data_IF_536073230520
#
_entry.id   IF_536073230520
#
_cell.length_a   1.000
_cell.length_b   1.000
_cell.length_c   1.000
_cell.angle_alpha   90.00
_cell.angle_beta   90.00
_cell.angle_gamma   90.00
#
_symmetry.space_group_name_H-M   'P 1'
#
loop_
_entity.id
_entity.type
_entity.pdbx_description
1 polymer ?
#
# COMPACT_ATOMS: atom_id res chain seq x y z
N UNK A 1 -6.58 16.18 -3.42
CA UNK A 1 -5.74 16.79 -2.75
C UNK A 1 -4.22 16.27 -2.69
N UNK A 2 -3.20 16.96 -1.40
CA UNK A 2 -1.78 17.24 -1.65
C UNK A 2 -1.45 15.85 -0.59
N UNK A 3 -0.51 14.68 -1.12
CA UNK A 3 0.17 13.17 -0.64
C UNK A 3 0.22 13.89 0.80
N UNK A 4 -0.69 13.34 1.99
CA UNK A 4 -0.64 13.42 3.30
C UNK A 4 0.65 12.94 4.17
N UNK A 5 0.94 12.10 3.57
CA UNK A 5 2.46 11.02 3.74
C UNK A 5 3.65 12.08 3.24
N UNK A 6 3.72 12.98 2.46
CA UNK A 6 4.53 14.00 2.02
C UNK A 6 4.19 14.99 3.05
N UNK A 7 5.33 14.90 3.87
CA UNK A 7 5.36 16.44 4.97
C UNK A 7 6.10 17.95 4.76
N UNK A 8 5.04 18.62 4.38
CA UNK A 8 5.17 20.37 4.13
C UNK A 8 6.26 20.98 5.25
N UNK A 9 6.92 21.70 4.23
CA UNK A 9 8.08 22.71 5.03
C UNK A 9 8.84 23.51 4.50
N UNK A 10 8.52 24.92 4.56
CA UNK A 10 9.03 25.58 4.58
C UNK A 10 11.13 25.37 4.20
N UNK A 11 11.71 25.79 3.23
CA UNK A 11 13.12 24.99 3.13
C UNK A 11 13.72 26.63 3.63
N UNK A 12 13.31 27.70 2.33
CA UNK A 12 13.59 29.13 2.15
C UNK A 12 12.24 29.84 2.26
N UNK A 13 12.44 31.31 1.94
CA UNK A 13 11.44 32.15 1.32
C UNK A 13 10.74 31.96 0.48
N UNK A 14 11.03 31.50 -0.64
CA UNK A 14 10.63 31.36 -1.95
C UNK A 14 10.36 29.54 -2.58
N UNK A 15 10.68 28.47 -1.22
CA UNK A 15 10.76 27.09 -1.83
C UNK A 15 9.99 26.66 -0.76
N UNK A 16 8.97 25.18 -1.14
CA UNK A 16 8.22 24.39 0.08
C UNK A 16 8.97 23.34 -0.40
N UNK A 17 9.62 22.39 0.48
CA UNK A 17 9.81 20.90 0.48
C UNK A 17 8.79 19.93 1.16
N UNK A 18 8.18 19.22 -0.01
CA UNK A 18 7.35 18.13 0.27
C UNK A 18 8.25 16.86 0.63
N UNK A 19 8.09 15.73 1.78
CA UNK A 19 8.57 14.87 1.96
C UNK A 19 10.09 15.12 2.84
N UNK A 20 10.58 14.31 3.71
CA UNK A 20 11.84 14.07 4.67
C UNK A 20 12.95 13.38 4.36
N UNK A 21 12.63 12.59 3.85
CA UNK A 21 13.24 11.42 3.23
C UNK A 21 14.21 11.91 1.37
N UNK A 22 15.37 12.36 1.73
CA UNK A 22 16.12 12.62 0.16
C UNK A 22 15.39 11.61 -1.19
N UNK A 23 15.57 10.38 -1.11
CA UNK A 23 14.71 9.78 -2.13
C UNK A 23 13.06 10.26 -2.58
N UNK A 24 12.35 10.77 -1.93
CA UNK A 24 10.80 10.76 -1.83
C UNK A 24 10.72 12.35 -1.54
N UNK A 25 11.65 13.33 -1.60
CA UNK A 25 11.66 14.84 -0.93
C UNK A 25 11.61 15.71 -2.96
N UNK A 26 10.63 16.80 -3.14
CA UNK A 26 10.30 17.78 -3.82
C UNK A 26 10.57 18.59 -3.16
N UNK A 27 11.34 19.56 -4.16
CA UNK A 27 11.19 20.75 -3.92
C UNK A 27 10.76 21.47 -4.77
N UNK A 28 9.43 22.52 -4.43
CA UNK A 28 8.68 23.21 -5.22
C UNK A 28 9.07 25.40 -4.87
N UNK A 29 9.15 25.56 -6.02
CA UNK A 29 9.91 27.08 -6.31
C UNK A 29 9.92 27.87 -7.25
N UNK A 30 9.68 29.33 -7.66
CA UNK A 30 8.80 30.14 -6.89
C UNK A 30 7.89 30.02 -6.43
N UNK A 31 7.55 29.69 -4.38
CA UNK A 31 6.39 30.05 -4.13
C UNK A 31 6.44 31.52 -3.14
N UNK A 32 5.35 31.92 -3.65
CA UNK A 32 5.32 33.53 -2.83
C UNK A 32 4.44 33.27 -1.88
N UNK A 33 3.75 34.19 -1.19
CA UNK A 33 2.90 33.92 0.13
C UNK A 33 1.57 33.33 -0.42
N UNK A 34 0.88 34.57 -1.06
CA UNK A 34 -0.34 33.75 -2.17
C UNK A 34 -0.35 32.35 -2.18
N UNK A 35 0.33 31.95 -2.84
CA UNK A 35 0.54 30.45 -3.49
C UNK A 35 0.78 29.65 -2.34
N UNK A 36 1.51 29.88 -1.41
CA UNK A 36 1.65 29.28 -0.30
C UNK A 36 0.52 28.86 0.30
N UNK A 37 -0.01 29.97 0.83
CA UNK A 37 -1.84 30.15 1.59
C UNK A 37 -2.57 29.62 0.45
N UNK A 38 -2.80 29.42 -0.67
CA UNK A 38 -3.41 28.18 -1.79
C UNK A 38 -3.04 26.78 -1.83
N UNK A 39 -1.56 27.00 -1.66
CA UNK A 39 -1.46 25.52 -1.42
C UNK A 39 -2.16 24.50 0.01
N UNK A 40 -2.24 25.13 0.83
CA UNK A 40 -2.62 25.10 2.10
C UNK A 40 -4.30 24.80 2.18
N UNK A 41 -5.01 25.07 1.08
CA UNK A 41 -6.64 24.80 0.69
C UNK A 41 -6.77 23.62 -0.04
N UNK A 42 -5.91 22.83 -0.61
CA UNK A 42 -5.56 21.72 -1.35
C UNK A 42 -5.31 20.45 -0.43
N UNK A 43 -6.32 20.67 0.80
CA UNK A 43 -6.93 19.24 1.81
C UNK A 43 -7.79 18.19 1.25
N UNK A 44 -8.12 18.17 0.08
CA UNK A 44 -9.00 17.57 -0.65
C UNK A 44 -10.75 17.30 -0.36
N UNK A 45 -10.83 18.18 0.58
CA UNK A 45 -12.64 19.07 0.68
C UNK A 45 -13.14 20.21 -0.12
N UNK A 46 -12.12 20.49 -1.53
CA UNK A 46 -12.51 21.65 -2.30
C UNK A 46 -12.73 20.61 -3.62
N UNK A 47 -13.15 21.15 -4.33
CA UNK A 47 -13.34 20.35 -6.21
C UNK A 47 -12.20 22.00 -6.36
N UNK A 48 -12.00 22.13 -7.79
CA UNK A 48 -11.38 22.55 -8.55
C UNK A 48 -12.03 23.93 -8.33
N UNK A 49 -13.39 23.90 -8.44
CA UNK A 49 -13.75 25.20 -8.66
C UNK A 49 -13.51 26.13 -7.81
N UNK A 50 -14.19 25.49 -6.39
CA UNK A 50 -13.96 26.08 -5.17
C UNK A 50 -12.60 26.53 -4.56
N UNK A 51 -11.35 25.87 -5.35
CA UNK A 51 -10.12 26.57 -5.25
C UNK A 51 -10.29 27.63 -6.24
N UNK A 52 -10.48 27.96 -7.49
CA UNK A 52 -10.24 28.84 -8.19
C UNK A 52 -11.19 30.19 -7.46
N UNK A 53 -12.65 29.82 -6.62
CA UNK A 53 -13.11 30.68 -6.13
C UNK A 53 -12.12 31.45 -4.47
N UNK A 54 -12.09 30.43 -4.13
CA UNK A 54 -11.27 31.42 -2.88
C UNK A 54 -9.74 31.37 -2.98
N UNK A 55 -9.07 31.17 -4.16
CA UNK A 55 -7.31 31.99 -4.49
C UNK A 55 -7.89 33.02 -4.89
N UNK A 56 -8.97 33.60 -5.86
CA UNK A 56 -9.79 35.15 -6.04
C UNK A 56 -9.34 35.65 -4.46
N UNK A 57 -9.41 35.01 -3.47
CA UNK A 57 -9.45 36.01 -2.46
C UNK A 57 -8.39 36.20 -2.15
N UNK A 58 -7.36 35.38 -2.46
CA UNK A 58 -5.18 35.63 -2.28
C UNK A 58 -5.19 36.65 -3.24
N UNK A 59 -6.19 37.10 -4.30
CA UNK A 59 -5.22 37.54 -5.60
C UNK A 59 -4.34 36.81 -6.83
N UNK A 60 -4.95 35.21 -6.68
CA UNK A 60 -4.55 34.42 -7.77
C UNK A 60 -5.22 34.70 -9.04
N UNK A 61 -4.90 34.57 -10.02
CA UNK A 61 -5.75 34.38 -11.60
C UNK A 61 -5.75 32.84 -11.73
N UNK A 62 -7.08 32.35 -11.98
CA UNK A 62 -7.49 30.96 -12.28
C UNK A 62 -6.19 29.90 -13.04
N UNK A 63 -5.64 31.01 -13.81
CA UNK A 63 -5.36 30.19 -14.80
C UNK A 63 -3.82 29.24 -14.02
N UNK A 64 -3.54 30.60 -12.89
CA UNK A 64 -2.12 30.36 -11.81
C UNK A 64 -2.40 29.02 -11.21
N UNK A 65 -3.89 29.30 -10.98
CA UNK A 65 -4.38 27.91 -9.86
C UNK A 65 -4.00 26.38 -10.75
N UNK A 66 -5.07 26.85 -11.48
CA UNK A 66 -5.06 25.38 -12.70
C UNK A 66 -3.49 25.04 -12.87
N UNK A 67 -2.18 25.98 -13.50
CA UNK A 67 -1.08 25.91 -13.73
C UNK A 67 -0.21 25.37 -12.20
N UNK A 68 -0.48 25.05 -11.07
CA UNK A 68 0.22 24.97 -10.08
C UNK A 68 -0.95 23.42 -9.49
N UNK A 69 -2.31 23.51 -10.26
CA UNK A 69 -2.34 21.99 -10.06
C UNK A 69 -2.15 21.17 -10.43
N UNK A 70 -1.86 21.49 -11.87
CA UNK A 70 -1.06 20.82 -13.06
C UNK A 70 0.48 20.29 -13.00
N UNK A 71 1.02 20.99 -12.64
CA UNK A 71 2.23 20.76 -11.69
C UNK A 71 2.47 20.40 -10.79
N UNK A 72 1.63 20.01 -9.82
CA UNK A 72 1.62 19.65 -8.56
C UNK A 72 1.13 17.92 -9.07
N UNK A 73 0.10 18.05 -9.41
CA UNK A 73 -0.24 16.83 -10.55
C UNK A 73 1.12 15.80 -11.26
N UNK A 74 1.72 16.28 -11.99
CA UNK A 74 2.52 16.09 -12.63
C UNK A 74 3.94 16.02 -11.73
N UNK A 75 4.10 16.36 -11.05
CA UNK A 75 4.78 16.11 -9.97
C UNK A 75 4.92 14.96 -9.00
N UNK A 76 3.37 14.70 -8.91
CA UNK A 76 2.78 13.41 -8.25
C UNK A 76 2.87 13.98 -6.98
N UNK A 77 2.81 14.86 -6.60
CA UNK A 77 2.32 15.41 -5.37
C UNK A 77 0.86 15.29 -4.82
N UNK A 78 0.16 15.31 -5.75
CA UNK A 78 -1.48 15.24 -5.76
C UNK A 78 -2.15 14.00 -5.44
N UNK A 79 -3.41 13.43 -4.91
CA UNK A 79 -4.08 12.21 -5.12
C UNK A 79 -5.25 13.10 -5.73
N UNK A 80 -6.13 12.02 -6.69
CA UNK A 80 -7.13 12.43 -7.32
C UNK A 80 -8.06 11.59 -6.98
N UNK A 81 -9.08 12.23 -5.95
CA UNK A 81 -10.13 11.95 -5.41
C UNK A 81 -10.77 10.76 -6.36
N UNK A 82 -11.13 10.71 -7.54
CA UNK A 82 -11.62 9.94 -8.97
C UNK A 82 -11.21 9.02 -9.82
N UNK A 83 -9.62 9.04 -9.25
CA UNK A 83 -8.78 8.59 -10.17
C UNK A 83 -8.73 7.05 -9.68
N UNK A 84 -8.14 6.23 -10.58
CA UNK A 84 -8.21 4.67 -10.37
C UNK A 84 -9.53 4.19 -10.95
N UNK A 85 -9.27 3.13 -11.58
CA UNK A 85 -10.53 2.12 -12.18
C UNK A 85 -10.96 1.35 -10.70
N UNK A 86 -11.90 0.05 -11.19
CA UNK A 86 -12.86 -0.51 -10.56
C UNK A 86 -11.87 -1.21 -9.10
N UNK A 87 -10.44 -1.45 -9.23
CA UNK A 87 -9.95 -1.76 -7.99
C UNK A 87 -9.59 -0.53 -7.10
N UNK A 88 -9.53 0.50 -7.47
CA UNK A 88 -9.16 1.76 -6.66
C UNK A 88 -10.47 2.28 -5.85
N UNK A 89 -11.73 2.11 -6.54
CA UNK A 89 -13.46 2.08 -6.25
C UNK A 89 -14.01 0.90 -4.96
N UNK A 90 -13.06 0.25 -5.47
CA UNK A 90 -13.52 -0.88 -4.26
C UNK A 90 -13.07 -0.93 -3.00
N UNK A 91 -11.70 -0.06 -2.97
CA UNK A 91 -10.99 0.22 -1.53
C UNK A 91 -11.84 1.38 -1.01
N UNK A 92 -12.34 2.88 -2.02
CA UNK A 92 -12.77 3.59 -1.35
C UNK A 92 -14.03 3.31 -0.76
N UNK A 93 -14.90 2.29 -1.57
CA UNK A 93 -16.17 2.25 -1.26
C UNK A 93 -16.28 1.18 0.17
N UNK A 94 -15.27 0.96 0.99
CA UNK A 94 -15.09 -0.11 2.40
C UNK A 94 -14.25 1.45 3.20
N UNK A 95 -15.33 2.03 3.64
CA UNK A 95 -14.83 3.26 4.66
C UNK A 95 -13.89 2.93 5.68
N UNK A 96 -14.64 2.21 6.18
CA UNK A 96 -13.73 1.09 7.23
C UNK A 96 -12.13 0.41 7.10
N UNK A 97 -12.47 -0.28 6.23
CA UNK A 97 -11.24 -0.87 5.68
C UNK A 97 -10.14 0.74 5.38
N UNK A 98 -10.60 1.50 4.07
CA UNK A 98 -9.95 2.55 4.09
C UNK A 98 -8.76 3.63 5.02
N UNK A 99 -10.01 3.19 6.26
CA UNK A 99 -9.62 4.50 7.44
C UNK A 99 -8.06 3.47 8.20
N UNK A 100 -8.51 2.06 8.22
CA UNK A 100 -7.40 1.37 8.57
C UNK A 100 -6.34 0.98 8.04
N UNK A 101 -6.05 1.54 6.89
CA UNK A 101 -5.29 1.66 6.30
C UNK A 101 -4.39 2.49 5.45
N UNK A 102 -5.60 3.67 6.45
CA UNK A 102 -4.84 4.79 6.07
C UNK A 102 -3.36 4.60 5.89
N UNK A 103 -2.71 4.32 7.08
CA UNK A 103 -0.82 4.16 7.16
C UNK A 103 0.04 3.74 5.82
N UNK A 104 -0.93 2.33 5.49
CA UNK A 104 -0.04 1.88 4.24
C UNK A 104 -0.39 2.53 2.90
N UNK A 105 -1.89 3.19 2.58
CA UNK A 105 -1.99 3.70 1.52
C UNK A 105 -1.17 5.09 1.77
N UNK A 106 -0.91 6.03 2.57
CA UNK A 106 0.29 7.01 2.70
C UNK A 106 1.74 6.20 2.77
N UNK A 107 1.98 5.15 2.67
CA UNK A 107 3.40 4.57 2.59
C UNK A 107 3.17 4.63 1.14
N UNK A 108 2.17 3.85 0.62
CA UNK A 108 1.96 3.56 -1.20
C UNK A 108 2.41 4.77 -2.03
N UNK A 109 1.38 5.93 -1.22
CA UNK A 109 1.08 7.27 -2.44
C UNK A 109 2.69 7.49 -2.54
N UNK A 110 3.66 7.73 -1.68
CA UNK A 110 5.27 8.08 -1.98
C UNK A 110 6.44 6.98 -2.73
N UNK A 111 5.64 5.93 -2.86
CA UNK A 111 5.96 5.29 -3.71
C UNK A 111 5.72 4.81 -5.40
N UNK A 112 4.19 4.71 -5.53
CA UNK A 112 3.80 4.66 -6.00
C UNK A 112 2.76 6.46 -6.61
N UNK A 113 3.64 7.62 -7.19
CA UNK A 113 3.39 8.77 -7.37
C UNK A 113 1.86 9.16 -8.30
N UNK A 114 1.59 8.04 -9.27
CA UNK A 114 0.41 8.51 -10.10
C UNK A 114 -0.57 8.62 -9.13
N UNK A 115 -1.99 9.66 -9.60
CA UNK A 115 -2.88 9.95 -8.94
C UNK A 115 -3.65 9.02 -8.33
N UNK A 116 -3.74 8.08 -8.38
CA UNK A 116 -4.41 6.59 -7.91
C UNK A 116 -3.50 5.22 -7.65
N UNK A 117 -2.30 5.64 -7.59
CA UNK A 117 -1.16 4.80 -7.64
C UNK A 117 -1.50 3.53 -6.14
N UNK A 118 -1.66 4.71 -4.84
CA UNK A 118 -1.61 4.03 -3.77
C UNK A 118 -2.67 2.89 -3.86
N UNK A 119 -4.06 3.31 -4.40
CA UNK A 119 -5.22 2.37 -4.34
C UNK A 119 -5.23 2.17 -5.32
N UNK A 120 -5.18 2.40 -6.63
CA UNK A 120 -4.58 0.69 -6.97
C UNK A 120 -3.92 -0.26 -6.93
N UNK A 121 -2.55 0.22 -6.00
CA UNK A 121 -1.81 -1.36 -6.02
C UNK A 121 -2.46 -1.84 -4.46
N UNK A 122 -3.47 -1.39 -3.27
CA UNK A 122 -3.95 -1.55 -2.58
C UNK A 122 -5.26 -2.33 -3.19
N UNK A 123 -5.92 -2.26 -4.34
CA UNK A 123 -6.92 -2.80 -4.67
C UNK A 123 -5.84 -4.07 -5.41
N UNK A 124 -5.07 -4.03 -6.13
CA UNK A 124 -4.05 -5.23 -6.50
C UNK A 124 -4.03 -5.79 -5.35
N UNK A 125 -3.37 -5.49 -4.36
CA UNK A 125 -3.44 -6.31 -2.87
C UNK A 125 -4.57 -7.10 -2.57
N UNK A 126 -5.83 -6.55 -2.18
CA UNK A 126 -7.15 -6.76 -1.87
C UNK A 126 -7.28 -8.29 -2.68
N UNK A 127 -6.99 -8.54 -4.56
CA UNK A 127 -6.87 -9.19 -5.43
C UNK A 127 -6.21 -10.75 -5.54
N UNK A 128 -5.06 -10.47 -4.27
CA UNK A 128 -4.02 -11.27 -3.99
C UNK A 128 -4.68 -12.57 -2.94
N UNK A 129 -4.31 -13.68 -3.68
CA UNK A 129 -5.08 -15.13 -2.41
C UNK A 129 -3.64 -15.28 -1.88
N UNK A 130 -2.97 -15.52 -0.75
CA UNK A 130 -2.36 -15.99 -0.35
C UNK A 130 -2.32 -17.35 0.66
N UNK A 131 -1.84 -18.75 0.85
CA UNK A 131 -2.16 -19.84 1.43
C UNK A 131 -1.11 -19.97 2.29
N UNK A 132 -1.09 -20.29 3.35
CA UNK A 132 -0.19 -20.54 4.76
C UNK A 132 -0.15 -22.18 5.20
N UNK A 133 0.68 -22.86 4.36
CA UNK A 133 0.87 -23.98 5.31
C UNK A 133 1.68 -24.18 6.54
N UNK A 134 1.04 -24.87 7.73
CA UNK A 134 1.53 -25.10 9.02
C UNK A 134 0.91 -23.15 9.35
N UNK A 135 0.42 -23.81 10.90
CA UNK A 135 -0.29 -22.80 11.39
C UNK A 135 0.09 -22.60 12.98
N UNK A 136 1.01 -23.38 13.37
CA UNK A 136 2.35 -22.81 14.52
C UNK A 136 2.40 -21.20 14.84
N UNK A 137 3.36 -21.32 15.66
CA UNK A 137 3.72 -20.01 15.79
C UNK A 137 3.77 -18.72 15.12
N UNK A 138 5.07 -19.22 13.90
CA UNK A 138 5.10 -18.26 12.76
C UNK A 138 3.95 -18.80 11.38
N UNK A 139 3.47 -19.36 11.62
CA UNK A 139 2.58 -19.02 10.36
C UNK A 139 1.16 -18.73 10.84
N UNK A 140 0.72 -18.72 12.04
CA UNK A 140 -0.47 -18.14 12.14
C UNK A 140 -0.26 -16.54 12.31
N UNK A 141 1.28 -16.23 12.86
CA UNK A 141 1.20 -14.62 12.92
C UNK A 141 1.73 -14.20 11.49
N UNK A 142 2.20 -15.03 10.70
CA UNK A 142 2.26 -14.40 9.15
C UNK A 142 1.20 -14.37 8.64
N UNK A 143 0.45 -15.37 8.66
CA UNK A 143 -1.14 -15.56 8.31
C UNK A 143 -2.09 -14.15 8.45
N UNK A 144 -1.67 -14.00 9.68
CA UNK A 144 -2.58 -12.57 10.33
C UNK A 144 -1.71 -11.29 9.84
N UNK A 145 -0.67 -11.21 9.64
CA UNK A 145 0.22 -10.17 9.36
C UNK A 145 -0.46 -9.83 7.63
N UNK A 146 -0.20 -11.07 6.56
CA UNK A 146 -0.35 -10.80 5.73
C UNK A 146 -2.54 -10.14 5.46
N UNK A 147 -3.24 -11.05 6.24
CA UNK A 147 -4.45 -10.19 6.53
C UNK A 147 -4.35 -8.69 6.31
N UNK A 148 -4.01 -8.31 7.66
CA UNK A 148 -4.00 -7.03 8.38
C UNK A 148 -3.18 -6.17 7.35
N UNK A 149 -2.60 -6.70 6.12
CA UNK A 149 -1.64 -6.10 5.54
C UNK A 149 -2.73 -5.32 4.44
N UNK A 150 -3.82 -5.88 4.37
CA UNK A 150 -5.05 -5.85 3.12
C UNK A 150 -4.71 -6.90 1.77
N UNK A 151 -4.35 -7.88 2.17
CA UNK A 151 -4.63 -9.01 1.17
C UNK A 151 -6.13 -9.83 1.29
N UNK A 152 -6.95 -9.62 0.16
CA UNK A 152 -8.20 -10.06 0.37
C UNK A 152 -8.39 -11.38 0.33
N UNK A 153 -7.81 -12.12 0.92
CA UNK A 153 -7.89 -13.95 1.03
C UNK A 153 -6.34 -13.97 1.64
N UNK A 154 -6.57 -15.26 2.89
CA UNK A 154 -5.41 -15.82 3.14
C UNK A 154 -6.27 -17.06 3.71
N UNK A 155 -5.96 -18.26 2.97
CA UNK A 155 -6.02 -19.67 3.27
C UNK A 155 -4.70 -19.97 4.53
N UNK A 156 -5.95 -20.71 5.32
CA UNK A 156 -4.44 -21.43 6.29
C UNK A 156 -4.76 -22.90 6.13
N UNK A 157 -3.80 -24.14 6.33
CA UNK A 157 -3.66 -25.10 5.87
C UNK A 157 -2.66 -26.09 7.10
N UNK A 158 -3.40 -26.51 7.82
CA UNK A 158 -2.86 -27.05 9.34
C UNK A 158 -3.72 -28.20 9.91
N UNK A 159 -2.68 -29.68 10.30
CA UNK A 159 -3.84 -29.95 10.42
C UNK A 159 -4.08 -30.85 12.14
N UNK A 160 -2.64 -30.14 12.96
CA UNK A 160 -2.69 -29.88 14.36
C UNK A 160 -4.18 -29.61 15.63
N UNK A 161 -3.59 -29.30 16.29
CA UNK A 161 -4.26 -28.69 17.38
C UNK A 161 -3.40 -27.47 17.84
N UNK A 162 -3.57 -26.28 18.71
CA UNK A 162 -2.77 -25.52 19.25
C UNK A 162 -1.90 -26.05 20.42
N UNK A 163 -1.12 -25.69 20.42
CA UNK A 163 -0.27 -26.47 21.89
C UNK A 163 -0.19 -25.01 22.68
N UNK A 164 0.47 -24.85 23.81
CA UNK A 164 0.77 -23.71 24.94
C UNK A 164 1.89 -22.88 24.00
N UNK A 165 2.93 -24.00 23.38
CA UNK A 165 3.64 -23.08 23.19
C UNK A 165 3.61 -22.49 21.19
N UNK A 166 2.24 -22.72 20.80
CA UNK A 166 1.94 -22.21 19.72
C UNK A 166 1.56 -20.63 19.83
N UNK A 167 1.37 -20.29 21.38
CA UNK A 167 0.76 -19.03 21.74
C UNK A 167 1.99 -18.08 21.84
N UNK A 168 1.11 -16.71 21.19
CA UNK A 168 2.28 -15.59 20.68
C UNK A 168 1.62 -14.41 20.56
N UNK A 169 1.92 -12.99 21.35
CA UNK A 169 1.35 -11.79 21.67
C UNK A 169 0.84 -11.25 19.82
N UNK A 170 -0.07 -10.83 19.52
CA UNK A 170 -0.58 -10.57 18.20
C UNK A 170 -1.20 -11.50 17.43
N UNK A 171 -1.00 -13.04 17.85
CA UNK A 171 -1.39 -14.16 16.85
C UNK A 171 -2.32 -15.15 17.67
N UNK A 172 -2.07 -16.59 18.01
CA UNK A 172 -2.88 -17.48 18.86
C UNK A 172 -2.54 -17.00 20.05
N UNK A 173 -4.09 -16.86 21.21
CA UNK A 173 -3.78 -16.65 22.00
C UNK A 173 -3.89 -18.13 23.49
N UNK A 174 -3.67 -17.41 24.37
CA UNK A 174 -3.30 -18.81 25.30
C UNK A 174 -5.25 -19.66 25.28
N UNK A 175 -6.45 -19.42 25.52
CA UNK A 175 -7.35 -19.55 25.30
C UNK A 175 -7.82 -20.53 24.16
N UNK A 176 -7.28 -20.64 23.32
CA UNK A 176 -7.30 -21.11 21.89
C UNK A 176 -6.46 -22.60 21.74
N UNK A 177 -5.91 -22.61 23.20
CA UNK A 177 -5.11 -24.13 23.18
C UNK A 177 -5.92 -25.37 23.20
N UNK A 178 -5.69 -26.57 22.66
CA UNK A 178 -6.36 -27.10 22.44
C UNK A 178 -7.53 -27.07 21.18
N UNK A 179 -8.00 -26.70 20.83
CA UNK A 179 -8.16 -26.19 19.57
C UNK A 179 -7.42 -26.54 18.49
N UNK A 180 -8.50 -27.29 16.78
CA UNK A 180 -7.89 -27.33 15.57
C UNK A 180 -7.20 -25.86 15.57
N UNK A 181 -6.18 -26.19 15.04
CA UNK A 181 -4.90 -25.01 14.79
C UNK A 181 -5.46 -24.04 13.76
N UNK A 182 -5.94 -24.80 12.75
CA UNK A 182 -6.44 -24.27 11.03
C UNK A 182 -7.86 -23.24 11.73
N UNK A 183 -8.66 -23.93 12.08
CA UNK A 183 -9.79 -22.97 12.78
C UNK A 183 -9.29 -21.68 13.38
N UNK A 184 -8.60 -22.00 15.06
CA UNK A 184 -8.03 -20.78 15.23
C UNK A 184 -7.37 -19.94 14.42
N UNK A 185 -6.51 -20.37 13.63
CA UNK A 185 -5.72 -19.68 12.36
C UNK A 185 -6.56 -18.56 11.75
N UNK A 186 -8.06 -19.33 10.68
CA UNK A 186 -8.66 -18.61 9.98
C UNK A 186 -9.56 -17.60 10.78
N UNK A 187 -9.78 -17.84 12.66
CA UNK A 187 -10.61 -16.53 13.39
C UNK A 187 -9.73 -15.49 12.89
N UNK A 188 -8.41 -15.93 13.35
CA UNK A 188 -7.62 -14.91 13.61
C UNK A 188 -7.07 -14.09 12.41
N UNK A 189 -7.18 -14.66 11.20
CA UNK A 189 -7.01 -14.25 9.43
C UNK A 189 -8.01 -13.34 9.47
N UNK A 190 -9.05 -13.89 10.24
CA UNK A 190 -10.75 -12.63 9.84
C UNK A 190 -10.83 -11.67 10.84
N UNK A 191 -10.13 -11.48 12.07
CA UNK A 191 -10.04 -10.82 12.93
C UNK A 191 -9.57 -9.70 12.35
N UNK A 192 -8.33 -9.73 11.82
CA UNK A 192 -7.06 -9.40 11.58
C UNK A 192 -7.17 -8.58 10.04
N UNK A 193 -8.63 -8.95 9.31
CA UNK A 193 -8.39 -8.26 7.54
C UNK A 193 -9.01 -6.66 8.27
N UNK A 194 -8.64 -6.05 7.37
CA UNK A 194 -9.13 -4.67 7.40
C UNK A 194 -10.19 -4.12 6.38
N UNK A 195 -10.52 -5.13 5.76
CA UNK A 195 -11.69 -5.19 4.79
C UNK A 195 -13.50 -6.10 5.23
N UNK A 196 -14.25 -4.84 5.25
CA UNK A 196 -15.50 -5.38 5.55
C UNK A 196 -15.95 -6.35 5.17
N UNK A 197 -16.07 -7.04 4.10
CA UNK A 197 -16.14 -8.12 3.45
C UNK A 197 -15.28 -9.08 2.48
N UNK A 198 -15.43 -9.82 2.32
CA UNK A 198 -14.39 -11.34 1.85
C UNK A 198 -15.01 -10.83 0.27
N UNK A 199 -13.47 -10.33 -0.42
CA UNK A 199 -13.79 -10.15 -1.94
C UNK A 199 -14.25 -11.63 -2.72
N UNK A 200 -15.49 -11.72 -3.70
CA UNK A 200 -15.85 -12.64 -4.05
C UNK A 200 -14.71 -12.24 -5.19
N UNK A 201 -14.32 -14.05 -5.39
CA UNK A 201 -13.62 -14.17 -6.77
C UNK A 201 -13.58 -13.67 -7.60
N UNK A 202 -13.11 -12.92 -8.76
CA UNK A 202 -13.22 -12.68 -9.89
C UNK A 202 -12.27 -12.70 -11.20
N UNK A 203 -11.61 -13.62 -10.78
CA UNK A 203 -10.28 -14.90 -11.39
C UNK A 203 -11.16 -16.05 -11.81
N UNK A 204 -10.47 -16.43 -13.43
CA UNK A 204 -11.05 -17.67 -13.61
C UNK A 204 -10.53 -18.50 -12.65
N UNK A 205 -11.36 -19.33 -12.56
CA UNK A 205 -10.73 -20.44 -11.69
C UNK A 205 -10.40 -21.19 -12.44
N UNK A 206 -9.03 -22.08 -11.63
CA UNK A 206 -8.65 -22.93 -12.83
C UNK A 206 -9.03 -24.70 -12.87
N UNK A 207 -8.84 -25.56 -13.79
CA UNK A 207 -9.42 -26.42 -14.45
C UNK A 207 -10.02 -27.35 -12.97
N UNK A 208 -9.57 -27.03 -11.53
CA UNK A 208 -9.91 -27.86 -9.97
C UNK A 208 -11.20 -27.27 -9.86
N UNK A 209 -11.38 -25.35 -10.15
CA UNK A 209 -12.55 -25.00 -9.51
C UNK A 209 -12.05 -23.87 -8.69
N UNK A 210 -10.32 -23.88 -8.57
CA UNK A 210 -10.03 -23.11 -7.44
C UNK A 210 -9.35 -21.67 -8.23
N UNK A 211 -9.59 -20.45 -7.37
CA UNK A 211 -9.07 -19.42 -8.03
C UNK A 211 -7.31 -19.72 -8.49
N UNK A 212 -6.46 -19.08 -9.13
CA UNK A 212 -5.07 -19.03 -8.75
C UNK A 212 -4.54 -18.31 -7.54
N UNK A 213 -3.78 -19.20 -6.97
CA UNK A 213 -2.50 -18.61 -5.90
C UNK A 213 -1.87 -17.69 -5.90
N UNK A 214 -1.77 -16.37 -5.46
CA UNK A 214 -0.42 -15.58 -5.96
C UNK A 214 0.99 -15.77 -5.14
N UNK A 215 0.45 -16.47 -3.91
CA UNK A 215 1.42 -16.58 -2.75
C UNK A 215 1.42 -17.63 -2.05
N UNK A 216 2.34 -18.59 -1.90
CA UNK A 216 2.37 -19.79 -0.64
C UNK A 216 3.44 -19.88 -0.04
N UNK A 217 2.83 -19.69 1.63
CA UNK A 217 4.04 -19.75 2.77
C UNK A 217 4.06 -21.10 2.99
N UNK A 218 4.97 -21.72 3.54
CA UNK A 218 5.52 -22.86 4.13
C UNK A 218 6.07 -22.42 5.19
N UNK A 219 5.26 -22.77 6.20
CA UNK A 219 6.04 -22.71 8.20
C UNK A 219 5.65 -23.83 8.93
N UNK A 220 6.17 -24.84 8.30
CA UNK A 220 6.19 -26.14 8.55
C UNK A 220 6.67 -25.79 10.55
N UNK A 221 5.86 -26.48 10.74
CA UNK A 221 5.97 -26.71 12.51
C UNK A 221 7.22 -27.88 13.18
N UNK A 222 6.73 -28.86 12.46
CA UNK A 222 7.82 -29.99 13.12
C UNK A 222 8.16 -30.86 12.17
N UNK A 223 9.13 -31.67 11.95
CA UNK A 223 9.24 -32.21 10.99
C UNK A 223 10.40 -32.53 9.36
N UNK A 224 10.37 -33.24 8.55
CA UNK A 224 11.09 -33.53 7.66
C UNK A 224 10.47 -31.90 6.64
N UNK A 225 9.26 -31.88 6.39
CA UNK A 225 8.79 -30.62 5.87
C UNK A 225 9.19 -29.36 5.80
N UNK A 226 9.99 -28.77 6.93
CA UNK A 226 11.07 -28.02 6.54
C UNK A 226 12.44 -28.35 5.40
N UNK A 227 12.59 -29.00 5.37
CA UNK A 227 13.97 -29.74 4.69
C UNK A 227 13.74 -30.19 3.51
N UNK A 228 12.33 -31.08 3.55
CA UNK A 228 11.66 -31.59 2.35
C UNK A 228 10.31 -31.44 1.79
N UNK A 229 10.00 -29.91 1.42
CA UNK A 229 8.18 -29.87 1.24
C UNK A 229 7.77 -30.32 0.09
N UNK A 230 6.19 -30.64 0.36
CA UNK A 230 5.93 -31.61 -0.50
C UNK A 230 5.84 -31.53 -1.88
N UNK A 231 6.70 -31.80 -3.01
CA UNK A 231 6.23 -31.47 -4.42
C UNK A 231 5.18 -30.99 -4.99
N UNK A 232 3.59 -31.94 -4.12
CA UNK A 232 2.76 -30.69 -5.18
C UNK A 232 2.52 -29.97 -4.63
N UNK A 233 2.90 -29.48 -3.55
CA UNK A 233 2.96 -27.70 -2.67
C UNK A 233 3.88 -26.92 -3.99
N UNK A 234 4.66 -27.55 -4.23
CA UNK A 234 6.09 -26.63 -5.00
C UNK A 234 5.29 -26.52 -6.17
N UNK A 235 4.44 -27.20 -6.74
CA UNK A 235 3.86 -27.62 -8.28
C UNK A 235 2.53 -26.68 -8.30
N UNK A 236 1.63 -26.84 -7.37
CA UNK A 236 0.82 -25.85 -6.85
C UNK A 236 1.18 -24.15 -6.75
N UNK A 237 2.46 -23.78 -6.39
CA UNK A 237 2.84 -22.75 -6.39
C UNK A 237 3.73 -22.55 -7.43
N UNK A 238 4.61 -23.31 -8.46
CA UNK A 238 4.67 -23.04 -9.76
C UNK A 238 3.82 -22.62 -10.77
N UNK A 239 2.59 -23.15 -10.82
CA UNK A 239 1.83 -22.88 -11.76
C UNK A 239 1.80 -21.28 -12.55
N UNK A 240 1.84 -20.64 -11.75
CA UNK A 240 1.91 -19.21 -12.45
C UNK A 240 3.24 -18.32 -11.92
N UNK A 241 4.03 -18.48 -12.61
CA UNK A 241 4.96 -16.89 -12.99
C UNK A 241 4.08 -16.15 -13.51
N UNK A 242 3.54 -14.96 -12.75
CA UNK A 242 4.05 -13.74 -13.61
C UNK A 242 4.86 -13.17 -14.13
N UNK A 243 5.55 -12.79 -15.03
CA UNK A 243 6.40 -11.85 -15.91
C UNK A 243 6.16 -10.67 -14.89
N UNK A 244 6.86 -10.42 -13.86
CA UNK A 244 7.12 -9.53 -13.00
C UNK A 244 8.85 -9.20 -12.74
N UNK A 245 9.81 -8.48 -13.58
CA UNK A 245 10.53 -7.71 -13.75
C UNK A 245 11.52 -8.24 -12.75
N UNK A 246 12.38 -9.23 -13.14
CA UNK A 246 14.27 -9.35 -12.78
C UNK A 246 14.45 -8.17 -13.42
N UNK A 247 14.66 -6.99 -12.67
CA UNK A 247 15.55 -5.63 -12.85
C UNK A 247 16.77 -5.74 -11.44
N UNK A 248 17.34 -7.27 -11.72
CA UNK A 248 18.60 -7.09 -11.01
C UNK A 248 19.73 -6.26 -11.65
N UNK A 249 19.87 -4.80 -10.98
CA UNK A 249 20.91 -4.00 -11.24
C UNK A 249 21.65 -4.11 -10.49
N UNK A 250 22.83 -5.43 -10.54
CA UNK A 250 24.27 -5.09 -10.44
C UNK A 250 24.87 -3.61 -10.58
N UNK A 251 24.85 -3.20 -9.40
CA UNK A 251 26.02 -2.23 -9.23
C UNK A 251 26.93 -1.93 -8.21
N UNK A 252 27.75 -2.26 -8.36
CA UNK A 252 28.75 -2.27 -7.66
C UNK A 252 28.92 -1.35 -6.29
N UNK A 253 30.02 -1.73 -5.52
CA UNK A 253 30.38 -0.87 -4.37
C UNK A 253 31.30 -0.23 -5.31
N UNK A 254 31.09 1.52 -4.80
CA UNK A 254 31.97 2.18 -5.18
C UNK A 254 31.71 3.41 -4.55
N UNK A 255 32.56 3.41 -3.27
CA UNK A 255 32.47 4.69 -2.24
C UNK A 255 32.97 5.90 -2.77
N UNK A 256 31.66 6.88 -2.21
CA UNK A 256 32.04 8.53 -2.31
C UNK A 256 30.88 9.14 -1.65
N UNK A 257 31.30 9.36 -0.82
CA UNK A 257 30.16 10.36 -0.38
C UNK A 257 29.76 11.73 -1.01
N UNK A 258 28.56 11.71 -1.58
CA UNK A 258 27.42 12.91 -2.19
C UNK A 258 26.48 13.00 -1.59
N UNK A 259 26.44 14.45 -0.74
CA UNK A 259 25.18 14.75 0.15
C UNK A 259 23.87 14.72 -1.10
N UNK A 260 22.90 13.74 -0.86
CA UNK A 260 21.75 13.39 -1.52
C UNK A 260 20.83 14.61 -2.20
N UNK A 261 21.23 15.18 -2.93
CA UNK A 261 20.15 16.83 -3.54
C UNK A 261 18.68 16.42 -4.03
N UNK A 262 17.76 16.87 -2.92
CA UNK A 262 16.57 16.80 -3.31
C UNK A 262 16.53 17.62 -5.00
N UNK A 263 15.03 16.30 -5.95
CA UNK A 263 14.56 16.67 -6.81
C UNK A 263 14.20 18.05 -6.96
N UNK A 264 15.00 19.02 -7.97
CA UNK A 264 14.31 20.46 -7.56
C UNK A 264 13.36 20.71 -9.43
N UNK A 265 11.68 20.72 -8.97
CA UNK A 265 10.97 21.19 -9.80
C UNK A 265 10.53 22.15 -10.07
N UNK A 266 10.78 23.25 -11.16
CA UNK A 266 10.45 25.04 -11.09
C UNK A 266 9.55 24.74 -11.82
N UNK A 267 8.37 25.76 -10.70
CA UNK A 267 7.20 26.38 -11.37
C UNK A 267 7.70 27.57 -12.08
N UNK A 268 7.76 27.44 -13.53
CA UNK A 268 8.31 28.75 -13.94
C UNK A 268 6.89 29.39 -14.30
N UNK A 269 6.86 30.57 -14.11
CA UNK A 269 6.18 32.12 -14.75
C UNK A 269 5.66 31.97 -16.35
N UNK A 270 5.01 30.75 -16.39
CA UNK A 270 4.32 31.62 -18.09
C UNK A 270 3.70 33.15 -17.98
N UNK A 271 4.17 34.05 -19.19
CA UNK A 271 4.31 35.33 -19.13
C UNK A 271 2.19 34.91 -20.18
#
# INVERSE_FOLDING_TARGET
MLKPALRRGWRDRETVRFGVAPAHALVVGPVDTATGSFLSLIDGTRTLQQLIDEAALLDLPPDHVRGVVDRLGAAGLLEAPTAGGPSAEAVRADQAAFERLRPDLASLSVRHPEPAGALGRMGARRAVRARVKGAGRVGAAIAALLSASGIGRVEVVDGGTVQPWDVMPGALPAERTGERRDAAARRLVRRSSPWGRTPRPRVPVDESGEPGLSLMVLAPRDGLGAYAPDPRDLRAAAHRRHPASLRGGDRGHGGGGSVGTARRFGLCPLR
#
